data_IF_359156215891
#
_entry.id   IF_359156215891
#
_cell.length_a   1.000
_cell.length_b   1.000
_cell.length_c   1.000
_cell.angle_alpha   90.00
_cell.angle_beta   90.00
_cell.angle_gamma   90.00
#
_symmetry.space_group_name_H-M   'P 1'
#
loop_
_entity.id
_entity.type
_entity.pdbx_description
1 polymer ?
#
# COMPACT_ATOMS: atom_id res chain seq x y z
N UNK A 1 9.92 -68.65 -3.13
CA UNK A 1 9.59 -67.56 -2.23
C UNK A 1 10.05 -66.72 -1.48
N UNK A 2 10.37 -65.92 -1.47
CA UNK A 2 9.96 -64.84 -2.32
C UNK A 2 10.75 -63.32 -2.74
N UNK A 3 10.18 -62.84 -3.76
CA UNK A 3 11.37 -61.71 -4.51
C UNK A 3 10.32 -60.70 -3.02
N UNK A 4 11.33 -59.85 -2.51
CA UNK A 4 11.06 -58.42 -2.28
C UNK A 4 11.73 -57.51 -3.18
N UNK A 5 10.37 -57.32 -3.98
CA UNK A 5 10.33 -56.09 -4.90
C UNK A 5 10.31 -54.71 -3.60
N UNK A 6 11.27 -53.95 -3.64
CA UNK A 6 11.46 -52.75 -3.05
C UNK A 6 11.69 -51.97 -4.14
N UNK A 7 10.49 -51.12 -4.26
CA UNK A 7 10.76 -50.33 -4.68
C UNK A 7 12.03 -48.92 -4.76
N UNK A 8 12.54 -49.23 -5.58
CA UNK A 8 14.03 -48.24 -5.26
C UNK A 8 12.94 -46.51 -5.50
N UNK A 9 12.86 -45.96 -5.18
CA UNK A 9 11.82 -44.28 -4.60
C UNK A 9 13.81 -43.84 -5.49
N UNK A 10 13.96 -43.65 -6.79
CA UNK A 10 14.94 -42.36 -6.73
C UNK A 10 13.93 -41.36 -6.65
N UNK A 11 13.99 -40.75 -5.34
CA UNK A 11 13.64 -39.64 -5.33
C UNK A 11 14.71 -38.58 -5.82
N UNK A 12 14.33 -38.05 -6.92
CA UNK A 12 15.24 -36.58 -7.93
C UNK A 12 15.78 -35.65 -6.53
N UNK A 13 16.56 -35.96 -6.46
CA UNK A 13 17.66 -34.73 -5.66
C UNK A 13 17.56 -33.74 -6.16
N UNK A 14 16.72 -32.49 -5.67
CA UNK A 14 16.80 -31.56 -6.33
C UNK A 14 17.37 -30.16 -5.55
N UNK A 15 18.38 -29.65 -6.03
CA UNK A 15 19.23 -28.54 -5.85
C UNK A 15 17.96 -27.54 -5.58
N UNK A 16 17.77 -27.16 -4.22
CA UNK A 16 17.16 -25.84 -3.96
C UNK A 16 17.75 -24.96 -2.88
N UNK A 17 17.43 -23.44 -3.59
CA UNK A 17 18.16 -22.34 -3.04
C UNK A 17 17.21 -21.94 -0.94
N UNK A 18 18.06 -21.88 -0.10
CA UNK A 18 17.18 -22.50 1.11
C UNK A 18 17.56 -20.61 1.65
N UNK A 19 16.68 -19.68 1.93
CA UNK A 19 16.92 -18.35 2.67
C UNK A 19 16.15 -18.73 4.09
N UNK A 20 17.31 -18.32 5.26
CA UNK A 20 16.68 -18.09 6.47
C UNK A 20 16.01 -16.69 6.61
N UNK A 21 15.38 -15.91 7.43
CA UNK A 21 14.10 -15.30 7.91
C UNK A 21 13.80 -15.23 9.72
N UNK A 22 14.01 -14.43 10.31
CA UNK A 22 13.18 -13.84 11.34
C UNK A 22 11.81 -14.12 11.52
N UNK A 23 11.37 -13.38 10.07
CA UNK A 23 9.92 -13.15 10.08
C UNK A 23 9.13 -13.65 9.68
N UNK A 24 8.81 -15.35 10.07
CA UNK A 24 7.71 -15.90 9.76
C UNK A 24 7.08 -15.51 9.44
N UNK A 25 6.07 -15.58 7.68
CA UNK A 25 5.03 -15.29 7.56
C UNK A 25 3.98 -16.21 8.24
N UNK A 26 2.64 -15.54 8.76
CA UNK A 26 1.58 -17.04 8.68
C UNK A 26 1.23 -17.14 7.23
N UNK A 27 0.60 -16.51 6.68
CA UNK A 27 0.07 -16.43 5.02
C UNK A 27 0.69 -15.10 3.95
N UNK A 28 0.19 -15.28 3.29
CA UNK A 28 0.20 -14.50 2.04
C UNK A 28 -1.23 -13.41 2.17
N UNK A 29 -1.16 -12.03 1.21
CA UNK A 29 -2.21 -11.62 1.66
C UNK A 29 -3.18 -12.04 0.07
N UNK A 30 -2.99 -12.92 -0.96
CA UNK A 30 -3.87 -13.24 -1.47
C UNK A 30 -4.66 -14.85 -0.75
N UNK A 31 -3.99 -15.19 0.26
CA UNK A 31 -4.47 -16.29 0.89
C UNK A 31 -6.05 -15.97 1.96
N UNK A 32 -5.22 -14.28 2.67
CA UNK A 32 -5.83 -13.07 3.51
C UNK A 32 -6.91 -12.90 2.95
N UNK A 33 -7.57 -12.36 1.23
CA UNK A 33 -8.34 -12.05 0.43
C UNK A 33 -9.54 -12.87 0.63
N UNK A 34 -8.78 -14.31 -0.06
CA UNK A 34 -9.44 -15.27 -0.28
C UNK A 34 -9.94 -15.84 0.93
N UNK A 35 -9.86 -15.67 2.11
CA UNK A 35 -10.51 -16.45 3.14
C UNK A 35 -11.09 -15.32 4.13
N UNK A 36 -10.88 -13.98 3.33
CA UNK A 36 -12.15 -12.87 4.10
C UNK A 36 -13.10 -12.10 3.33
N UNK A 37 -13.56 -13.43 2.07
CA UNK A 37 -15.01 -13.05 1.15
C UNK A 37 -15.88 -12.77 2.28
N UNK A 38 -16.28 -13.68 3.27
CA UNK A 38 -17.44 -13.84 4.09
C UNK A 38 -17.62 -12.10 5.24
N UNK A 39 -16.42 -11.90 5.53
CA UNK A 39 -15.79 -11.30 6.58
C UNK A 39 -16.23 -9.54 5.47
N UNK A 40 -15.68 -9.42 4.45
CA UNK A 40 -16.15 -8.30 3.94
C UNK A 40 -17.78 -7.98 3.15
N UNK A 41 -17.97 -8.77 3.27
CA UNK A 41 -20.15 -8.93 2.91
C UNK A 41 -20.42 -8.64 4.29
N UNK A 42 -19.80 -9.04 5.43
CA UNK A 42 -20.78 -9.27 6.56
C UNK A 42 -20.73 -7.39 7.30
N UNK A 43 -18.98 -7.20 6.93
CA UNK A 43 -18.25 -5.93 7.74
C UNK A 43 -17.69 -5.62 6.89
N UNK A 44 -17.83 -4.85 5.97
CA UNK A 44 -17.33 -3.66 4.79
C UNK A 44 -16.00 -2.66 5.45
N UNK A 45 -16.60 -2.01 6.44
CA UNK A 45 -15.56 -1.43 6.75
C UNK A 45 -14.81 -1.49 7.76
N UNK A 46 -14.83 -2.78 8.07
CA UNK A 46 -13.69 -3.25 9.31
C UNK A 46 -12.78 -3.70 8.21
N UNK A 47 -13.18 -4.36 6.56
CA UNK A 47 -12.34 -5.35 6.46
C UNK A 47 -11.99 -3.99 5.39
N UNK A 48 -12.56 -2.93 4.70
CA UNK A 48 -11.80 -1.81 3.75
C UNK A 48 -10.78 -0.91 4.56
N UNK A 49 -10.88 -0.98 6.08
CA UNK A 49 -9.86 -0.46 6.89
C UNK A 49 -8.58 -0.85 6.76
N UNK A 50 -9.24 -2.68 6.86
CA UNK A 50 -7.93 -3.45 6.89
C UNK A 50 -7.27 -3.43 5.64
N UNK A 51 -7.83 -3.16 4.71
CA UNK A 51 -7.43 -3.19 3.37
C UNK A 51 -6.53 -1.79 3.22
N UNK A 52 -6.60 -0.42 3.48
CA UNK A 52 -6.32 0.35 3.63
C UNK A 52 -5.14 0.29 4.78
N UNK A 53 -4.75 -0.16 5.41
CA UNK A 53 -3.64 -0.35 6.17
C UNK A 53 -2.40 -0.81 5.68
N UNK A 54 -2.55 -2.66 5.03
CA UNK A 54 -2.00 -3.03 4.27
C UNK A 54 -1.67 -2.40 2.81
N UNK A 55 -2.44 -1.46 2.00
CA UNK A 55 -1.49 -0.74 1.42
C UNK A 55 -0.93 0.93 2.47
N UNK A 56 -1.27 1.00 2.90
CA UNK A 56 -0.29 2.21 3.50
C UNK A 56 1.42 1.31 3.86
N UNK A 57 1.38 0.39 4.69
CA UNK A 57 2.02 -0.21 4.67
C UNK A 57 2.85 -0.90 3.36
N UNK A 58 2.63 -1.38 2.08
CA UNK A 58 2.83 -1.50 0.60
C UNK A 58 3.61 -0.24 0.39
N UNK A 59 2.85 1.08 0.32
CA UNK A 59 3.27 2.17 0.22
C UNK A 59 4.07 2.89 0.93
N UNK A 60 4.80 2.61 1.73
CA UNK A 60 5.77 2.89 3.32
C UNK A 60 6.90 1.86 2.46
N UNK A 61 7.07 0.28 2.23
CA UNK A 61 7.97 -0.19 1.52
C UNK A 61 8.42 0.36 0.04
N UNK A 62 7.39 0.82 -0.79
CA UNK A 62 7.79 0.88 -2.14
C UNK A 62 8.29 2.50 -2.36
N UNK A 63 7.97 2.81 -1.52
CA UNK A 63 8.64 4.55 -1.25
C UNK A 63 10.13 4.28 -0.82
N UNK A 64 10.71 3.27 0.07
CA UNK A 64 11.65 2.89 -0.07
C UNK A 64 12.52 1.96 -0.38
N UNK A 65 12.13 1.76 -1.40
CA UNK A 65 12.93 1.04 -2.28
C UNK A 65 12.93 2.01 -3.71
N UNK A 66 12.14 2.80 -4.00
CA UNK A 66 12.49 4.08 -5.11
C UNK A 66 13.54 5.17 -4.34
N UNK A 67 13.74 5.11 -3.32
CA UNK A 67 15.02 5.78 -2.39
C UNK A 67 16.05 5.26 -2.76
N UNK A 68 15.84 4.08 -2.94
CA UNK A 68 16.99 3.51 -3.58
C UNK A 68 17.05 2.72 -4.63
N UNK A 69 16.38 3.79 -5.58
CA UNK A 69 16.52 3.32 -7.34
C UNK A 69 15.88 1.55 -7.62
N UNK A 70 15.10 1.26 -6.39
CA UNK A 70 14.84 -0.10 -7.34
C UNK A 70 13.05 -0.02 -7.57
N UNK A 71 12.86 -0.94 -8.25
CA UNK A 71 11.61 -1.02 -8.97
C UNK A 71 10.94 -2.83 -8.53
N UNK A 72 10.07 -2.85 -8.02
CA UNK A 72 9.78 -4.19 -7.70
C UNK A 72 9.49 -5.50 -8.92
N UNK A 73 8.74 -4.51 -10.19
CA UNK A 73 7.98 -5.10 -11.19
C UNK A 73 7.20 -6.28 -11.11
N UNK A 74 7.03 -6.96 -9.67
CA UNK A 74 6.09 -8.48 -9.50
C UNK A 74 5.32 -8.22 -8.62
N UNK A 75 4.90 -6.80 -8.03
CA UNK A 75 3.57 -6.53 -7.25
C UNK A 75 2.68 -7.44 -7.67
N UNK A 76 2.01 -8.67 -6.76
CA UNK A 76 1.37 -9.22 -6.73
C UNK A 76 0.45 -9.68 -5.42
N UNK A 77 -0.91 -10.23 -5.05
CA UNK A 77 -1.08 -10.63 -3.33
C UNK A 77 -0.14 -11.64 -3.11
N UNK A 78 0.49 -12.61 -3.44
CA UNK A 78 1.41 -13.96 -3.81
C UNK A 78 2.35 -13.39 -2.69
N UNK A 79 3.01 -11.98 -3.52
CA UNK A 79 4.14 -11.79 -2.88
C UNK A 79 4.04 -10.76 -2.08
N UNK A 80 3.22 -10.64 -1.16
CA UNK A 80 3.00 -9.31 0.17
C UNK A 80 3.07 -10.65 0.95
N UNK A 81 3.56 -10.61 2.47
CA UNK A 81 3.60 -11.87 2.98
C UNK A 81 3.00 -10.98 4.22
N UNK A 82 2.23 -11.62 5.26
CA UNK A 82 1.83 -11.00 5.75
C UNK A 82 2.54 -11.81 7.43
N UNK A 83 2.81 -10.96 8.71
CA UNK A 83 3.59 -11.63 9.82
C UNK A 83 2.91 -11.12 10.96
N UNK A 84 2.38 -11.74 11.96
CA UNK A 84 1.77 -10.99 13.00
C UNK A 84 2.84 -10.87 13.79
N UNK A 85 2.16 -9.48 14.40
CA UNK A 85 2.96 -8.40 14.82
C UNK A 85 2.01 -8.58 16.32
N UNK A 86 2.68 -9.68 17.28
CA UNK A 86 2.37 -9.72 18.67
C UNK A 86 3.61 -9.04 19.52
N UNK A 87 3.33 -8.27 20.42
CA UNK A 87 4.11 -7.50 21.43
C UNK A 87 4.59 -8.81 22.03
N UNK A 88 5.57 -9.03 23.00
CA UNK A 88 6.40 -9.47 23.41
C UNK A 88 6.04 -10.26 24.56
N UNK A 89 5.27 -9.47 25.35
CA UNK A 89 4.66 -9.91 27.00
C UNK A 89 3.41 -10.53 26.42
N UNK A 90 2.45 -10.72 25.35
CA UNK A 90 1.20 -10.93 25.23
C UNK A 90 1.11 -12.37 25.18
N UNK A 91 1.65 -13.52 26.38
CA UNK A 91 1.04 -14.29 26.69
C UNK A 91 -0.19 -15.19 27.03
N UNK A 92 -1.11 -14.67 26.43
CA UNK A 92 -2.42 -15.04 26.19
C UNK A 92 -2.99 -15.56 25.35
N UNK A 93 -3.65 -16.81 25.31
CA UNK A 93 -4.68 -17.09 24.32
C UNK A 93 -5.98 -16.41 23.78
N UNK A 94 -6.02 -15.54 22.82
CA UNK A 94 -6.15 -15.30 22.42
C UNK A 94 -6.22 -15.57 21.09
N UNK A 95 -7.18 -16.30 20.13
CA UNK A 95 -7.32 -16.83 18.48
C UNK A 95 -8.10 -15.33 17.91
N UNK A 96 -7.23 -14.12 18.05
CA UNK A 96 -8.05 -12.92 18.14
C UNK A 96 -7.61 -12.45 16.67
N UNK A 97 -8.50 -12.67 15.78
CA UNK A 97 -8.06 -11.99 14.09
C UNK A 97 -8.07 -10.60 14.24
N UNK A 98 -8.07 -9.56 15.05
CA UNK A 98 -8.11 -7.89 15.65
C UNK A 98 -6.84 -8.03 15.09
N UNK A 99 -5.86 -8.35 15.57
CA UNK A 99 -4.27 -7.50 15.51
C UNK A 99 -3.97 -6.79 14.16
N UNK A 100 -3.37 -5.93 13.89
CA UNK A 100 -3.41 -5.53 12.07
C UNK A 100 -1.70 -6.37 11.91
N UNK A 101 -1.57 -7.36 11.21
CA UNK A 101 -0.50 -7.91 10.67
C UNK A 101 0.22 -6.46 9.72
N UNK A 102 1.64 -7.46 10.16
CA UNK A 102 3.15 -6.56 9.33
C UNK A 102 2.88 -6.82 7.91
N UNK A 103 3.26 -6.18 7.45
CA UNK A 103 2.77 -6.42 5.75
C UNK A 103 4.46 -6.47 5.22
N UNK A 104 4.88 -7.27 4.15
CA UNK A 104 6.51 -7.58 3.87
C UNK A 104 6.24 -7.90 2.48
N UNK A 105 6.56 -7.03 2.01
CA UNK A 105 7.39 -7.45 0.25
C UNK A 105 8.49 -8.39 -0.04
N UNK A 106 8.32 -9.17 -1.06
CA UNK A 106 9.33 -10.21 -0.78
C UNK A 106 9.32 -10.65 -2.37
N UNK A 107 10.05 -11.73 -2.88
CA UNK A 107 9.80 -12.04 -4.25
C UNK A 107 10.58 -10.91 -4.90
N UNK A 108 11.94 -10.31 -4.83
CA UNK A 108 12.79 -9.39 -5.58
C UNK A 108 13.20 -9.94 -6.87
N UNK A 109 12.73 -11.23 -7.73
CA UNK A 109 13.51 -11.72 -8.57
C UNK A 109 13.11 -10.75 -9.75
N UNK A 110 12.32 -10.44 -10.46
CA UNK A 110 12.39 -9.71 -11.32
C UNK A 110 12.50 -8.38 -11.12
N UNK A 111 12.90 -7.57 -9.53
CA UNK A 111 13.19 -6.19 -9.68
C UNK A 111 14.23 -6.14 -10.69
N UNK A 112 14.54 -4.81 -10.75
CA UNK A 112 15.48 -3.74 -11.13
C UNK A 112 15.66 -2.73 -10.38
N UNK A 113 16.95 -2.68 -9.96
CA UNK A 113 17.96 -1.50 -9.47
C UNK A 113 18.73 -0.54 -10.73
N UNK A 114 18.12 0.73 -9.90
CA UNK A 114 19.09 1.61 -10.81
C UNK A 114 20.61 1.90 -10.42
N UNK A 115 21.37 1.89 -11.02
CA UNK A 115 23.06 2.06 -10.75
C UNK A 115 22.95 3.42 -10.55
N UNK A 116 22.90 3.67 -9.49
CA UNK A 116 22.94 5.19 -8.66
C UNK A 116 24.85 5.51 -8.35
N UNK A 117 25.25 4.66 -8.34
CA UNK A 117 27.04 4.47 -8.05
C UNK A 117 27.64 4.61 -9.17
N UNK A 118 28.61 5.81 -9.67
CA UNK A 118 29.62 5.98 -9.86
C UNK A 118 30.37 5.43 -11.02
N UNK A 119 29.54 6.23 -12.10
CA UNK A 119 30.74 5.74 -13.57
C UNK A 119 31.02 7.42 -14.45
N UNK A 120 32.00 8.49 -14.03
CA UNK A 120 32.35 9.48 -14.91
C UNK A 120 32.18 9.58 -16.33
N UNK A 121 32.56 7.77 -16.57
CA UNK A 121 32.36 7.66 -18.17
C UNK A 121 31.21 7.07 -18.32
N UNK A 122 30.09 7.12 -17.70
CA UNK A 122 28.43 7.14 -18.35
C UNK A 122 27.98 8.12 -18.75
N UNK A 123 28.63 9.41 -17.64
CA UNK A 123 27.75 10.76 -18.06
C UNK A 123 28.27 11.24 -19.96
N UNK A 124 29.16 10.71 -20.04
CA UNK A 124 29.71 11.11 -21.27
C UNK A 124 29.34 10.10 -22.49
N UNK A 125 28.43 8.97 -22.36
CA UNK A 125 27.99 8.02 -22.76
C UNK A 125 26.64 8.65 -23.07
N UNK A 126 25.80 9.13 -22.27
CA UNK A 126 24.62 9.64 -22.09
C UNK A 126 23.66 10.46 -22.66
N UNK A 127 25.71 11.92 -22.97
CA UNK A 127 25.17 13.28 -23.88
C UNK A 127 25.05 12.22 -25.48
N UNK A 128 25.16 10.83 -25.76
CA UNK A 128 24.78 9.99 -26.69
C UNK A 128 23.48 9.11 -27.02
N UNK A 129 22.77 9.20 -26.00
CA UNK A 129 21.43 8.99 -26.05
C UNK A 129 20.74 9.71 -26.74
N UNK A 130 19.23 9.54 -27.31
CA UNK A 130 18.14 10.37 -27.71
C UNK A 130 17.72 10.60 -26.36
N UNK A 131 17.08 12.11 -26.39
CA UNK A 131 15.99 12.46 -25.16
C UNK A 131 15.21 11.37 -24.65
N UNK A 132 14.58 10.58 -25.35
CA UNK A 132 13.63 9.59 -25.16
C UNK A 132 14.19 8.37 -24.67
N UNK A 133 15.69 7.93 -24.57
CA UNK A 133 16.68 6.85 -24.41
C UNK A 133 16.58 7.37 -22.90
N UNK A 134 16.87 8.48 -22.17
CA UNK A 134 17.11 9.56 -21.00
C UNK A 134 15.84 9.66 -20.33
N UNK A 135 15.16 10.33 -21.02
CA UNK A 135 13.47 10.47 -20.59
C UNK A 135 12.59 8.51 -20.27
N UNK A 136 13.07 7.90 -20.35
CA UNK A 136 12.75 6.36 -20.06
C UNK A 136 12.64 6.26 -18.53
N UNK A 137 12.56 7.26 -17.87
CA UNK A 137 11.61 7.61 -16.48
C UNK A 137 10.52 7.27 -16.63
N UNK A 138 9.76 7.32 -17.76
CA UNK A 138 8.41 6.88 -18.27
C UNK A 138 8.20 5.20 -17.45
N UNK A 139 9.38 4.28 -17.13
CA UNK A 139 9.31 2.92 -16.59
C UNK A 139 9.20 3.39 -14.76
N UNK A 140 9.47 4.90 -14.18
CA UNK A 140 9.32 5.41 -12.78
C UNK A 140 8.17 4.75 -12.08
N UNK A 141 6.68 4.80 -12.72
CA UNK A 141 5.61 4.46 -12.37
C UNK A 141 4.92 3.10 -12.29
N UNK A 142 5.78 1.99 -12.23
CA UNK A 142 5.48 0.62 -12.81
C UNK A 142 4.91 0.05 -11.66
N UNK A 143 5.16 0.45 -10.15
CA UNK A 143 4.88 -0.32 -9.09
C UNK A 143 3.59 0.42 -8.79
N UNK A 144 3.37 1.52 -9.27
CA UNK A 144 2.10 2.43 -8.57
C UNK A 144 1.12 1.66 -9.50
N UNK A 145 1.31 1.58 -10.53
CA UNK A 145 0.15 0.88 -11.73
C UNK A 145 -0.24 -0.50 -10.90
N UNK A 146 0.77 -1.13 -10.66
CA UNK A 146 0.18 -2.54 -10.01
C UNK A 146 -0.05 -2.71 -8.29
N UNK A 147 0.18 -1.53 -8.25
CA UNK A 147 -0.88 -1.32 -6.84
C UNK A 147 -2.02 -0.66 -6.84
N UNK A 148 -2.38 0.34 -8.45
CA UNK A 148 -4.01 0.10 -8.72
C UNK A 148 -4.74 -1.01 -8.50
N UNK A 149 -3.55 -2.35 -9.19
CA UNK A 149 -3.97 -3.25 -9.71
C UNK A 149 -4.78 -3.90 -8.01
N UNK A 150 -3.99 -3.86 -7.45
CA UNK A 150 -4.39 -4.64 -5.91
C UNK A 150 -5.15 -4.15 -5.16
N UNK A 151 -5.38 -3.15 -5.16
CA UNK A 151 -6.80 -2.22 -4.54
C UNK A 151 -8.05 -3.12 -5.25
N UNK A 152 -8.30 -2.96 -6.66
CA UNK A 152 -9.09 -4.40 -7.02
C UNK A 152 -9.39 -5.43 -6.48
N UNK A 153 -8.19 -6.20 -6.21
CA UNK A 153 -8.23 -7.62 -6.00
C UNK A 153 -8.13 -7.54 -4.76
N UNK A 154 -7.03 -6.70 -3.86
CA UNK A 154 -7.80 -6.63 -2.12
C UNK A 154 -9.22 -6.51 -2.01
N UNK A 155 -10.08 -5.94 -2.93
CA UNK A 155 -11.56 -5.46 -2.83
C UNK A 155 -12.63 -6.79 -3.37
N UNK A 156 -12.19 -7.73 -3.36
CA UNK A 156 -12.70 -9.48 -4.22
C UNK A 156 -13.26 -8.77 -5.24
N UNK A 157 -13.01 -7.44 -6.30
CA UNK A 157 -13.06 -7.33 -7.36
C UNK A 157 -11.76 -8.20 -8.53
N UNK A 158 -12.12 -8.37 -9.80
CA UNK A 158 -11.41 -8.95 -10.23
C UNK A 158 -10.36 -7.92 -11.23
N UNK A 159 -9.31 -8.65 -11.72
CA UNK A 159 -8.33 -7.13 -12.37
C UNK A 159 -9.18 -6.79 -13.75
N UNK A 160 -9.18 -5.04 -13.35
CA UNK A 160 -9.59 -4.51 -14.51
C UNK A 160 -9.07 -5.01 -16.34
N UNK A 161 -8.24 -4.80 -16.29
CA UNK A 161 -7.34 -5.23 -17.11
C UNK A 161 -7.98 -6.67 -17.72
N UNK A 162 -8.12 -7.94 -17.00
CA UNK A 162 -8.08 -9.14 -17.56
C UNK A 162 -10.05 -9.43 -17.74
N UNK A 163 -10.43 -8.60 -17.09
CA UNK A 163 -12.47 -8.65 -17.57
C UNK A 163 -12.32 -7.51 -18.56
N UNK A 164 -11.69 -6.35 -19.12
CA UNK A 164 -11.53 -5.67 -20.12
C UNK A 164 -10.35 -5.38 -20.51
N UNK A 165 -10.21 -6.44 -21.61
CA UNK A 165 -9.47 -6.81 -22.45
C UNK A 165 -8.98 -5.31 -23.44
N UNK A 166 -10.01 -5.07 -23.78
CA UNK A 166 -10.18 -3.74 -24.52
C UNK A 166 -9.34 -2.41 -24.20
N UNK A 167 -9.28 -2.49 -22.68
CA UNK A 167 -8.84 -1.44 -21.96
C UNK A 167 -6.69 -1.61 -22.18
N UNK A 168 -6.32 -2.59 -22.58
CA UNK A 168 -5.09 -2.77 -22.72
C UNK A 168 -4.62 -2.59 -24.27
N UNK A 169 -5.54 -2.55 -25.00
CA UNK A 169 -5.59 -2.27 -26.43
C UNK A 169 -5.76 -0.73 -27.37
N UNK A 170 -6.17 -0.29 -26.06
CA UNK A 170 -6.89 1.53 -26.10
C UNK A 170 -6.30 2.61 -25.61
N UNK A 171 -6.24 3.58 -25.53
CA UNK A 171 -5.94 4.39 -24.83
C UNK A 171 -7.58 4.42 -24.46
N UNK A 172 -7.11 4.49 -22.69
CA UNK A 172 -8.94 4.78 -22.39
C UNK A 172 -8.39 6.01 -20.80
N UNK A 173 -9.72 6.09 -20.77
CA UNK A 173 -9.76 7.10 -19.39
C UNK A 173 -9.90 6.29 -18.16
N UNK A 174 -9.84 7.08 -17.04
CA UNK A 174 -10.58 6.59 -15.83
C UNK A 174 -11.72 6.09 -15.66
N UNK A 175 -12.40 6.82 -16.26
CA UNK A 175 -14.15 7.18 -16.25
C UNK A 175 -14.32 5.02 -16.97
N UNK A 176 -13.37 4.53 -17.95
CA UNK A 176 -13.77 2.95 -18.59
C UNK A 176 -12.97 1.98 -17.67
N UNK A 177 -12.90 2.35 -16.32
CA UNK A 177 -12.37 1.36 -15.51
C UNK A 177 -13.86 1.25 -14.77
N UNK A 178 -14.08 -0.21 -14.17
CA UNK A 178 -14.83 -0.49 -13.22
C UNK A 178 -14.99 -0.07 -12.25
N UNK A 179 -16.27 0.78 -11.86
CA UNK A 179 -16.69 0.70 -10.58
C UNK A 179 -16.46 -0.15 -9.56
N UNK A 180 -16.08 0.45 -7.95
CA UNK A 180 -16.00 -0.52 -6.60
C UNK A 180 -17.25 -0.41 -6.46
N UNK A 181 -17.83 -1.72 -5.61
CA UNK A 181 -18.65 -0.91 -5.14
C UNK A 181 -18.85 -0.08 -3.46
N UNK A 182 -19.55 0.48 -3.19
CA UNK A 182 -19.94 1.67 -2.10
C UNK A 182 -20.11 0.91 -0.66
N UNK A 183 -19.45 0.06 -0.43
CA UNK A 183 -19.92 -0.52 1.00
C UNK A 183 -19.50 0.07 2.22
N UNK A 184 -18.44 0.64 2.08
CA UNK A 184 -18.25 1.84 3.09
C UNK A 184 -17.51 2.87 3.01
N UNK A 185 -17.20 4.15 4.14
CA UNK A 185 -16.47 4.74 4.34
C UNK A 185 -15.39 5.22 3.41
N UNK A 186 -14.35 4.25 3.15
CA UNK A 186 -13.72 3.69 2.38
C UNK A 186 -13.54 3.59 0.94
N UNK A 187 -14.35 3.25 0.26
CA UNK A 187 -14.81 2.42 -0.82
C UNK A 187 -14.36 3.55 -2.16
N UNK A 188 -15.15 4.81 -2.05
CA UNK A 188 -15.30 5.60 -2.80
C UNK A 188 -13.62 6.80 -3.07
N UNK A 189 -12.83 6.89 -1.42
CA UNK A 189 -11.69 6.71 -1.79
C UNK A 189 -10.63 6.38 -2.47
N UNK A 190 -10.86 4.56 -1.78
CA UNK A 190 -10.00 3.78 -2.90
C UNK A 190 -10.23 3.61 -3.91
N UNK A 191 -11.46 3.77 -4.49
CA UNK A 191 -11.98 3.53 -6.17
C UNK A 191 -11.19 4.92 -7.08
N UNK A 192 -10.97 6.48 -6.20
CA UNK A 192 -10.26 7.38 -6.77
C UNK A 192 -8.64 7.42 -6.70
N UNK A 193 -7.98 6.22 -5.40
CA UNK A 193 -6.80 6.18 -5.69
C UNK A 193 -6.47 5.14 -6.60
N UNK A 194 -7.39 3.67 -6.66
CA UNK A 194 -7.13 2.84 -8.10
C UNK A 194 -7.04 3.78 -9.12
N UNK A 195 -8.28 4.67 -9.79
CA UNK A 195 -7.96 5.13 -10.52
C UNK A 195 -7.00 6.14 -11.04
N UNK A 196 -6.84 7.28 -10.19
CA UNK A 196 -5.22 7.89 -10.41
C UNK A 196 -3.88 7.10 -10.33
N UNK A 197 -3.63 5.94 -9.83
CA UNK A 197 -2.55 5.01 -9.78
C UNK A 197 -3.04 4.07 -11.39
N UNK A 198 -4.19 3.91 -12.16
CA UNK A 198 -3.94 3.52 -12.73
C UNK A 198 -4.49 4.13 -13.95
N UNK A 199 -4.19 5.65 -13.92
CA UNK A 199 -4.37 6.30 -15.16
C UNK A 199 -2.90 5.96 -16.38
N UNK A 200 -3.42 6.28 -17.64
CA UNK A 200 -2.73 5.79 -18.68
C UNK A 200 -1.45 6.41 -19.00
N UNK A 201 -1.57 7.63 -18.93
CA UNK A 201 -0.25 8.18 -19.03
C UNK A 201 0.53 8.42 -17.40
N UNK A 202 1.72 7.62 -17.49
CA UNK A 202 2.68 7.91 -16.51
C UNK A 202 2.99 9.31 -16.19
N UNK A 203 2.63 10.27 -16.93
CA UNK A 203 3.25 11.65 -16.49
C UNK A 203 2.42 11.99 -15.26
N UNK A 204 0.76 11.71 -15.63
CA UNK A 204 -0.26 12.63 -14.95
C UNK A 204 -0.89 11.11 -13.88
N UNK A 205 -0.42 9.65 -13.91
CA UNK A 205 -0.12 8.71 -12.66
C UNK A 205 0.51 9.28 -11.50
N UNK A 206 -0.38 8.98 -10.39
CA UNK A 206 0.23 9.85 -9.02
C UNK A 206 1.20 8.93 -8.49
N UNK A 207 2.07 9.68 -8.36
CA UNK A 207 3.32 8.90 -7.07
C UNK A 207 3.19 8.21 -5.81
N UNK A 208 3.75 7.06 -5.53
CA UNK A 208 3.09 6.33 -4.46
C UNK A 208 3.33 7.09 -3.32
N UNK A 209 3.91 7.84 -3.46
CA UNK A 209 4.55 9.18 -1.84
C UNK A 209 2.77 9.47 -1.93
N UNK A 210 1.96 10.15 -2.82
CA UNK A 210 1.03 11.11 -3.16
C UNK A 210 0.07 9.53 -2.57
N UNK A 211 -0.31 8.56 -3.17
CA UNK A 211 -1.34 7.29 -2.50
C UNK A 211 -1.08 7.05 -1.12
N UNK A 212 0.13 7.63 -0.60
CA UNK A 212 0.63 6.96 0.58
C UNK A 212 -0.36 8.11 1.18
N UNK A 213 -0.27 9.55 1.13
CA UNK A 213 -1.19 10.44 1.71
C UNK A 213 -2.51 10.26 1.65
N UNK A 214 -3.38 9.95 0.66
CA UNK A 214 -4.29 9.53 0.48
C UNK A 214 -4.73 8.49 1.52
N UNK A 215 -3.95 7.24 1.56
CA UNK A 215 -4.66 6.58 2.49
C UNK A 215 -4.12 6.83 3.76
N UNK A 216 -3.22 7.19 4.32
CA UNK A 216 -3.39 8.44 5.63
C UNK A 216 -4.57 9.10 5.86
N UNK A 217 -5.09 9.85 5.35
CA UNK A 217 -6.18 11.30 5.06
C UNK A 217 -7.46 9.70 5.04
N UNK A 218 -7.69 8.69 4.05
CA UNK A 218 -8.63 7.92 4.18
C UNK A 218 -8.28 7.30 5.87
N UNK A 219 -7.55 7.17 6.53
CA UNK A 219 -7.43 6.29 8.14
C UNK A 219 -8.00 7.15 8.88
N UNK A 220 -7.14 8.39 8.52
CA UNK A 220 -7.05 9.48 10.01
C UNK A 220 -8.29 10.66 9.67
N UNK A 221 -8.48 11.04 8.37
CA UNK A 221 -9.08 12.32 8.13
C UNK A 221 -7.76 13.20 8.05
N UNK A 222 -8.39 14.27 7.18
CA UNK A 222 -9.30 15.28 7.48
C UNK A 222 -10.51 14.80 6.51
N UNK A 223 -11.69 14.68 6.93
CA UNK A 223 -13.12 14.48 6.59
C UNK A 223 -13.65 15.38 5.30
N UNK A 224 -15.17 14.93 4.82
CA UNK A 224 -15.46 16.12 3.91
C UNK A 224 -16.41 17.03 5.47
N UNK A 225 -16.64 16.16 6.01
CA UNK A 225 -17.48 17.50 7.07
C UNK A 225 -16.84 18.44 8.08
N UNK A 226 -14.75 18.46 8.01
CA UNK A 226 -14.16 19.88 8.15
C UNK A 226 -14.45 20.82 6.83
N UNK A 227 -14.89 20.26 6.04
CA UNK A 227 -14.73 21.26 4.79
C UNK A 227 -16.20 21.86 4.36
N UNK A 228 -17.13 21.43 4.87
CA UNK A 228 -18.78 21.73 4.80
C UNK A 228 -18.85 23.10 5.77
N UNK A 229 -18.11 23.87 6.28
CA UNK A 229 -18.09 25.23 6.98
C UNK A 229 -18.06 25.82 5.37
N UNK A 230 -18.82 27.35 5.39
CA UNK A 230 -18.94 28.04 4.19
C UNK A 230 -17.88 28.87 3.94
N UNK A 231 -16.44 28.46 3.67
CA UNK A 231 -15.23 28.99 3.49
C UNK A 231 -15.01 29.19 2.02
N UNK A 232 -15.48 30.46 1.78
CA UNK A 232 -15.53 30.89 0.26
C UNK A 232 -14.20 31.13 -0.98
N UNK A 233 -13.05 30.12 0.18
CA UNK A 233 -11.54 30.74 -0.91
C UNK A 233 -10.23 29.46 0.33
N UNK A 234 -9.73 28.90 -0.32
CA UNK A 234 -8.60 27.99 -0.57
C UNK A 234 -8.03 28.61 0.67
N UNK A 235 -7.37 30.06 0.67
CA UNK A 235 -6.37 30.23 1.84
C UNK A 235 -6.92 30.23 3.16
N UNK A 236 -8.40 30.33 2.81
CA UNK A 236 -9.21 30.32 4.55
C UNK A 236 -8.83 29.00 5.10
N UNK A 237 -8.48 27.74 4.10
CA UNK A 237 -8.76 26.32 4.40
C UNK A 237 -7.13 26.09 5.04
N UNK A 238 -6.23 26.52 4.99
CA UNK A 238 -5.34 26.18 5.41
C UNK A 238 -4.86 25.84 6.96
N UNK A 239 -5.34 27.59 7.64
CA UNK A 239 -5.38 27.53 8.67
C UNK A 239 -6.48 26.52 9.69
N UNK A 240 -7.42 26.30 8.83
CA UNK A 240 -8.60 25.10 9.56
C UNK A 240 -7.51 24.20 9.76
N UNK A 241 -6.93 23.62 8.55
CA UNK A 241 -6.05 22.18 8.48
C UNK A 241 -5.16 22.45 9.71
N UNK A 242 -4.28 23.60 9.64
CA UNK A 242 -3.13 23.65 10.26
C UNK A 242 -3.90 23.46 12.23
N UNK A 243 -5.20 24.02 12.41
CA UNK A 243 -5.75 23.79 13.64
C UNK A 243 -6.22 22.06 13.99
N UNK A 244 -6.42 21.63 12.55
CA UNK A 244 -7.26 20.35 13.11
C UNK A 244 -5.82 19.36 13.33
N UNK A 245 -4.17 19.60 12.49
CA UNK A 245 -3.34 18.67 12.58
C UNK A 245 -2.81 19.30 14.01
N UNK A 246 -2.86 20.40 14.91
CA UNK A 246 -2.82 20.15 16.04
C UNK A 246 -4.04 19.65 16.96
N UNK A 247 -4.62 19.90 16.87
CA UNK A 247 -5.99 19.04 17.62
C UNK A 247 -5.58 17.06 17.98
N UNK A 248 -5.26 16.96 16.34
CA UNK A 248 -4.68 15.38 16.09
C UNK A 248 -3.44 15.52 16.79
N UNK A 249 -2.81 16.05 16.73
CA UNK A 249 -0.93 15.59 17.44
C UNK A 249 -1.42 15.45 18.74
N UNK A 250 -2.04 16.61 19.60
CA UNK A 250 -2.50 16.45 20.76
C UNK A 250 -3.28 15.70 21.56
N UNK A 251 -3.97 15.09 21.11
CA UNK A 251 -5.20 13.77 21.24
C UNK A 251 -4.66 12.81 21.07
N UNK A 252 -2.83 12.40 20.24
CA UNK A 252 -2.30 11.31 20.50
C UNK A 252 -1.35 11.31 21.03
N UNK A 253 -0.93 12.44 21.63
CA UNK A 253 0.26 12.74 22.55
C UNK A 253 -0.90 12.36 24.29
N UNK A 254 -2.13 12.89 24.24
CA UNK A 254 -2.79 12.56 25.54
C UNK A 254 -2.76 10.72 25.16
N UNK A 255 -3.51 10.15 23.92
CA UNK A 255 -3.55 9.06 24.20
C UNK A 255 -2.18 7.87 24.66
N UNK A 256 -0.77 8.36 23.86
CA UNK A 256 0.21 7.43 24.66
C UNK A 256 0.56 7.88 26.08
N UNK A 257 0.12 9.23 26.36
CA UNK A 257 0.66 9.80 28.19
C UNK A 257 -0.43 8.39 28.80
N UNK A 258 -2.15 8.48 28.94
CA UNK A 258 -2.44 7.95 28.99
C UNK A 258 -2.07 5.76 29.01
N UNK A 259 -1.38 5.52 27.81
CA UNK A 259 -1.27 4.59 28.07
C UNK A 259 0.65 4.17 28.27
N UNK A 260 1.50 5.09 28.91
CA UNK A 260 2.62 4.77 29.58
C UNK A 260 1.75 4.63 31.17
N UNK A 261 0.92 4.55 31.71
CA UNK A 261 0.55 4.54 33.26
C UNK A 261 -0.62 3.35 33.03
N UNK A 262 -0.87 2.93 31.86
CA UNK A 262 -1.43 1.53 31.68
C UNK A 262 -0.38 0.48 32.09
N UNK A 263 -1.00 -0.83 32.73
CA UNK A 263 0.00 -2.28 32.72
C UNK A 263 0.74 -2.62 31.80
N UNK A 264 -0.57 -2.83 31.07
CA UNK A 264 -0.15 -3.37 29.40
C UNK A 264 0.91 -2.91 28.47
N UNK A 265 1.10 -1.44 28.66
CA UNK A 265 1.90 -0.65 28.12
C UNK A 265 2.19 -1.17 26.70
N UNK A 266 1.28 -1.49 25.90
CA UNK A 266 1.60 -1.97 24.52
C UNK A 266 1.03 -0.73 23.30
N UNK A 267 2.03 -0.53 22.49
CA UNK A 267 1.90 0.14 21.10
C UNK A 267 2.10 -0.97 19.95
N UNK A 268 0.61 -0.46 19.15
CA UNK A 268 -0.17 -1.06 18.11
C UNK A 268 0.69 -0.95 16.86
N UNK A 269 0.77 -1.25 15.90
CA UNK A 269 1.55 -0.92 14.58
C UNK A 269 0.03 -0.07 13.79
N UNK A 270 -1.05 0.09 14.21
CA UNK A 270 -1.46 1.15 13.81
C UNK A 270 -1.67 2.47 14.64
N UNK A 271 -1.01 2.83 15.96
CA UNK A 271 -0.48 3.74 16.47
C UNK A 271 0.83 4.42 16.07
N UNK A 272 1.69 3.58 15.57
CA UNK A 272 2.76 3.86 14.75
C UNK A 272 2.85 4.37 13.69
N UNK A 273 1.96 3.89 12.49
CA UNK A 273 1.68 4.52 11.48
C UNK A 273 0.66 5.59 11.68
N UNK A 274 0.08 5.96 12.80
CA UNK A 274 -0.65 7.26 13.17
C UNK A 274 0.45 8.40 13.74
N UNK A 275 0.91 7.59 14.06
CA UNK A 275 2.40 8.97 14.52
C UNK A 275 3.33 9.16 13.08
N UNK A 276 3.64 8.55 12.36
CA UNK A 276 4.20 8.54 11.14
C UNK A 276 3.50 10.11 10.36
N UNK A 277 2.46 9.89 10.40
CA UNK A 277 1.15 10.36 10.00
C UNK A 277 1.27 11.74 9.91
N UNK A 278 0.68 12.06 11.29
CA UNK A 278 0.48 13.55 12.20
C UNK A 278 2.26 13.83 12.44
N UNK A 279 2.99 13.17 12.64
CA UNK A 279 4.69 13.66 12.78
C UNK A 279 4.75 14.74 11.33
N UNK A 280 4.36 14.03 10.19
CA UNK A 280 5.18 14.46 9.01
C UNK A 280 3.58 15.63 7.95
N UNK A 281 2.65 15.84 8.84
CA UNK A 281 1.30 16.30 8.17
C UNK A 281 1.50 17.70 8.04
N UNK A 282 1.55 18.30 6.59
CA UNK A 282 1.36 19.32 6.80
C UNK A 282 0.38 20.69 5.88
N UNK A 283 -0.37 21.26 6.30
CA UNK A 283 -1.51 22.00 6.08
C UNK A 283 -1.86 21.84 4.00
N UNK A 284 -0.63 22.37 3.87
CA UNK A 284 -0.52 22.73 2.07
C UNK A 284 -0.44 20.81 1.54
N UNK A 285 0.03 19.85 2.06
CA UNK A 285 -0.01 18.52 1.34
C UNK A 285 -1.24 17.69 2.21
N UNK A 286 -1.81 18.14 3.16
CA UNK A 286 -3.35 17.86 3.37
C UNK A 286 -4.42 18.76 2.29
N UNK A 287 -4.12 19.76 2.01
CA UNK A 287 -5.15 20.58 0.79
C UNK A 287 -4.90 19.77 -0.34
N UNK A 288 -3.70 19.65 -0.47
CA UNK A 288 -3.24 18.53 -1.87
C UNK A 288 -4.28 17.44 -2.29
N UNK A 289 -3.86 16.46 -0.94
CA UNK A 289 -4.64 15.09 -0.72
C UNK A 289 -6.03 15.03 -0.85
N UNK A 290 -6.69 16.50 -0.39
CA UNK A 290 -7.82 17.12 -0.26
C UNK A 290 -8.82 17.02 -1.87
N UNK A 291 -7.68 17.34 -2.66
CA UNK A 291 -8.24 18.01 -3.78
C UNK A 291 -8.27 16.15 -4.64
N UNK A 292 -7.01 15.29 -4.13
CA UNK A 292 -7.03 13.92 -5.13
C UNK A 292 -8.31 13.22 -5.01
N UNK A 293 -8.71 13.65 -3.23
CA UNK A 293 -9.77 12.65 -2.72
C UNK A 293 -11.18 13.30 -3.26
N UNK A 294 -11.23 14.23 -4.38
CA UNK A 294 -11.91 14.86 -4.42
C UNK A 294 -13.03 15.55 -3.18
N UNK A 295 -12.44 15.48 -2.17
CA UNK A 295 -13.09 16.11 -1.14
C UNK A 295 -13.50 17.79 -0.85
N UNK A 296 -13.47 18.21 -1.95
CA UNK A 296 -13.20 19.85 -1.73
C UNK A 296 -13.63 20.18 -3.20
#
# INVERSE_FOLDING_TARGET
PGEGLYPSRTASEHDCVVVITREVPSQTTADFVRDSVMLHQAKPELYERRVCFLLLQLCNGLEHLKEHGIIHRDLCLENLLLVPCKPPMSYGKAKDDKHLPRLIISNFLKAKQKTVTGDSKLKKSQARLAPEIVSASQYKKFDEFQTGILIYELLHQPNPFEEKVHLREQEYSPEDLPALPSLSIYSRGLQQLAHLLLEADPIKRVRITEAKRMLQCLLWGPRKDLMEQPLSHEEALCPVLQNWVDMKRALLMMKFAERAVDTERSIELEDWLCCQYLASAEPASLLHTLKLLQLL
#
